data_IF_175889317816
#
_entry.id   IF_175889317816
#
_cell.length_a   1.000
_cell.length_b   1.000
_cell.length_c   1.000
_cell.angle_alpha   90.00
_cell.angle_beta   90.00
_cell.angle_gamma   90.00
#
_symmetry.space_group_name_H-M   'P 1'
#
loop_
_entity.id
_entity.type
_entity.pdbx_description
1 polymer ?
#
# COMPACT_ATOMS: atom_id res chain seq x y z
N UNK A 1 -27.23 11.02 -46.41
CA UNK A 1 -26.63 12.63 -45.98
C UNK A 1 -25.49 11.86 -46.04
N UNK A 2 -24.91 12.87 -47.44
CA UNK A 2 -23.15 12.33 -47.80
C UNK A 2 -22.53 13.26 -46.54
N UNK A 3 -21.51 12.34 -46.23
CA UNK A 3 -20.10 12.73 -44.77
C UNK A 3 -19.68 13.27 -45.87
N UNK A 4 -19.03 14.44 -45.53
CA UNK A 4 -17.82 15.52 -46.19
C UNK A 4 -17.09 14.38 -46.72
N UNK A 5 -16.33 15.06 -47.63
CA UNK A 5 -15.00 14.37 -48.08
C UNK A 5 -14.01 14.89 -47.24
N UNK A 6 -13.88 16.23 -46.96
CA UNK A 6 -13.30 16.58 -46.03
C UNK A 6 -13.60 15.97 -44.56
N UNK A 7 -13.92 15.23 -43.91
CA UNK A 7 -14.12 14.73 -42.46
C UNK A 7 -13.99 13.21 -42.89
N UNK A 8 -14.08 12.24 -43.94
CA UNK A 8 -13.08 11.14 -44.54
C UNK A 8 -11.67 11.26 -44.17
N UNK A 9 -11.30 13.01 -45.01
CA UNK A 9 -9.40 12.57 -44.91
C UNK A 9 -9.17 12.97 -42.98
N UNK A 10 -10.17 13.71 -42.89
CA UNK A 10 -9.60 14.01 -41.04
C UNK A 10 -9.60 12.71 -40.09
N UNK A 11 -10.68 12.13 -40.27
CA UNK A 11 -10.94 10.64 -39.67
C UNK A 11 -9.84 9.60 -40.28
N UNK A 12 -9.28 9.58 -41.89
CA UNK A 12 -8.08 9.15 -42.33
C UNK A 12 -6.80 9.58 -41.34
N UNK A 13 -6.52 11.09 -41.42
CA UNK A 13 -5.21 11.69 -40.86
C UNK A 13 -5.32 11.55 -39.54
N UNK A 14 -6.33 11.59 -38.56
CA UNK A 14 -6.52 10.84 -37.08
C UNK A 14 -5.86 9.61 -37.15
N UNK A 15 -6.50 8.49 -37.74
CA UNK A 15 -6.04 7.32 -38.02
C UNK A 15 -4.42 6.82 -38.27
N UNK A 16 -4.04 7.62 -38.86
CA UNK A 16 -2.63 7.54 -39.42
C UNK A 16 -1.38 8.08 -38.56
N UNK A 17 -2.08 9.07 -37.79
CA UNK A 17 -1.11 10.01 -36.29
C UNK A 17 -1.42 9.10 -35.07
N UNK A 18 -1.86 7.91 -34.81
CA UNK A 18 -1.53 7.20 -33.51
C UNK A 18 -0.06 6.99 -33.51
N UNK A 19 0.55 7.66 -32.46
CA UNK A 19 1.71 7.27 -32.07
C UNK A 19 1.80 5.88 -31.75
N UNK A 20 0.85 4.93 -31.05
CA UNK A 20 0.78 3.72 -31.15
C UNK A 20 0.25 2.78 -31.96
N UNK A 21 1.22 2.28 -33.01
CA UNK A 21 0.09 1.66 -33.73
C UNK A 21 -0.64 0.41 -33.73
N UNK A 22 -1.67 0.10 -33.93
CA UNK A 22 -2.67 -1.18 -33.51
C UNK A 22 -2.26 -2.34 -34.06
N UNK A 23 -1.00 -2.10 -34.59
CA UNK A 23 -0.55 -3.57 -34.89
C UNK A 23 0.41 -3.96 -33.50
N UNK A 24 0.64 -3.28 -32.35
CA UNK A 24 1.86 -3.44 -31.51
C UNK A 24 1.19 -3.44 -30.27
N UNK A 25 -0.12 -2.22 -30.10
CA UNK A 25 -1.05 -2.28 -29.13
C UNK A 25 -1.14 -3.19 -28.72
N UNK A 26 -1.58 -4.52 -28.62
CA UNK A 26 -2.20 -5.52 -28.02
C UNK A 26 -1.00 -6.35 -28.04
N UNK A 27 -0.01 -6.88 -28.40
CA UNK A 27 1.23 -6.83 -27.94
C UNK A 27 2.14 -6.44 -26.73
N UNK A 28 1.70 -5.13 -26.92
CA UNK A 28 2.55 -4.11 -25.18
C UNK A 28 0.96 -4.34 -24.30
N UNK A 29 -0.43 -4.78 -25.21
CA UNK A 29 -1.31 -5.36 -23.88
C UNK A 29 -1.27 -6.50 -23.03
N UNK A 30 -0.79 -7.49 -23.84
CA UNK A 30 -0.74 -8.21 -23.51
C UNK A 30 0.54 -8.97 -22.41
N UNK A 31 1.37 -8.31 -22.79
CA UNK A 31 2.57 -7.84 -21.74
C UNK A 31 2.31 -7.44 -20.36
N UNK A 32 1.89 -6.48 -20.99
CA UNK A 32 1.34 -5.51 -19.35
C UNK A 32 0.11 -6.55 -18.68
N UNK A 33 -0.54 -7.24 -19.32
CA UNK A 33 -1.33 -8.26 -18.39
C UNK A 33 -1.28 -9.07 -17.70
N UNK A 34 -0.04 -9.65 -18.43
CA UNK A 34 0.42 -11.29 -18.05
C UNK A 34 1.16 -10.00 -16.54
N UNK A 35 2.33 -9.43 -16.62
CA UNK A 35 3.08 -8.86 -15.65
C UNK A 35 2.02 -8.84 -14.47
N UNK A 36 0.79 -7.67 -14.72
CA UNK A 36 0.01 -7.76 -13.54
C UNK A 36 -0.81 -8.56 -13.09
N UNK A 37 -1.42 -9.54 -13.87
CA UNK A 37 -2.00 -11.01 -12.81
C UNK A 37 -0.49 -11.73 -12.16
N UNK A 38 0.74 -11.48 -12.61
CA UNK A 38 2.09 -12.16 -11.88
C UNK A 38 2.19 -11.70 -10.39
N UNK A 39 1.47 -10.47 -10.32
CA UNK A 39 1.91 -9.97 -8.52
C UNK A 39 0.06 -9.67 -8.04
N UNK A 40 -1.01 -9.14 -9.24
CA UNK A 40 -2.40 -9.29 -8.79
C UNK A 40 -2.66 -10.52 -7.79
N UNK A 41 -2.69 -11.26 -8.45
CA UNK A 41 -3.43 -12.92 -8.58
C UNK A 41 -2.84 -13.72 -7.14
N UNK A 42 -1.65 -13.24 -6.62
CA UNK A 42 -0.45 -13.62 -5.41
C UNK A 42 -1.31 -12.52 -4.28
N UNK A 43 -1.15 -10.92 -5.18
CA UNK A 43 -1.23 -10.28 -4.06
C UNK A 43 -2.91 -10.74 -3.30
N UNK A 44 -4.31 -11.10 -4.30
CA UNK A 44 -5.48 -11.37 -3.46
C UNK A 44 -5.06 -12.61 -2.46
N UNK A 45 -4.23 -13.29 -3.07
CA UNK A 45 -3.93 -14.71 -1.63
C UNK A 45 -3.57 -14.10 -0.51
N UNK A 46 -2.45 -13.20 -0.51
CA UNK A 46 -1.35 -12.78 0.35
C UNK A 46 -2.33 -11.77 1.11
N UNK A 47 -3.34 -10.97 0.34
CA UNK A 47 -4.49 -9.76 1.22
C UNK A 47 -5.69 -10.75 1.60
N UNK A 48 -6.11 -11.93 1.33
CA UNK A 48 -7.00 -12.33 2.21
C UNK A 48 -6.53 -13.18 3.53
N UNK A 49 -5.11 -13.76 3.68
CA UNK A 49 -4.84 -14.26 4.45
C UNK A 49 -4.05 -12.74 5.86
N UNK A 50 -3.73 -11.79 5.17
CA UNK A 50 -3.50 -10.38 6.11
C UNK A 50 -5.00 -10.09 6.66
N UNK A 51 -6.35 -9.99 5.75
CA UNK A 51 -6.78 -9.73 6.72
C UNK A 51 -7.50 -10.97 8.14
N UNK A 52 -7.05 -12.37 7.77
CA UNK A 52 -7.45 -13.44 8.51
C UNK A 52 -6.87 -13.17 9.70
N UNK A 53 -5.14 -12.77 9.60
CA UNK A 53 -4.64 -12.56 10.42
C UNK A 53 -4.90 -11.01 11.42
N UNK A 54 -5.19 -10.58 10.68
CA UNK A 54 -5.43 -9.04 11.23
C UNK A 54 -6.64 -9.14 12.57
N UNK A 55 -7.38 -9.71 11.70
CA UNK A 55 -8.88 -10.29 12.68
C UNK A 55 -8.00 -11.62 13.81
N UNK A 56 -8.10 -12.39 13.27
CA UNK A 56 -7.50 -13.04 14.38
C UNK A 56 -6.34 -12.35 15.55
N UNK A 57 -5.41 -11.87 15.30
CA UNK A 57 -4.78 -10.37 15.99
C UNK A 57 -5.68 -9.91 17.23
N UNK A 58 -6.70 -9.55 16.74
CA UNK A 58 -7.84 -8.95 17.56
C UNK A 58 -7.23 -7.05 17.31
N UNK A 59 -8.44 -6.34 16.37
CA UNK A 59 -8.23 -5.24 16.75
C UNK A 59 -7.85 -4.45 17.75
N UNK A 60 -7.11 -4.21 18.70
CA UNK A 60 -6.91 -3.92 19.96
C UNK A 60 -6.12 -2.66 19.90
N UNK A 61 -5.38 -1.96 18.90
CA UNK A 61 -4.97 -0.68 18.81
C UNK A 61 -5.21 -0.31 17.40
N UNK A 62 -4.50 1.25 17.38
CA UNK A 62 -5.18 2.07 16.02
C UNK A 62 -4.87 1.84 15.02
N UNK A 63 -3.14 0.94 15.16
CA UNK A 63 -2.50 0.67 13.78
C UNK A 63 -2.87 -0.91 13.25
N UNK A 64 -3.28 -1.45 14.33
CA UNK A 64 -4.06 -3.16 13.55
C UNK A 64 -5.31 -2.89 12.65
N UNK A 65 -6.33 -1.27 13.42
CA UNK A 65 -7.54 -0.89 12.82
C UNK A 65 -6.49 -0.68 11.43
N UNK A 66 -6.21 0.25 11.07
CA UNK A 66 -5.90 0.61 10.00
C UNK A 66 -4.81 -0.43 8.92
N UNK A 67 -4.38 -1.28 9.62
CA UNK A 67 -3.63 -2.26 8.49
C UNK A 67 -4.40 -3.33 8.37
N UNK A 68 -5.97 -3.62 9.08
CA UNK A 68 -6.85 -4.42 8.44
C UNK A 68 -7.65 -3.91 7.42
N UNK A 69 -8.13 -2.22 7.38
CA UNK A 69 -8.67 -1.60 6.77
C UNK A 69 -7.74 -1.41 5.38
N UNK A 70 -6.93 -1.40 5.50
CA UNK A 70 -6.19 -1.39 4.31
C UNK A 70 -5.61 -2.91 3.53
N UNK A 71 -5.54 -4.02 4.15
CA UNK A 71 -5.53 -5.30 3.86
C UNK A 71 -6.96 -5.55 2.73
N UNK A 72 -8.13 -4.81 3.66
CA UNK A 72 -9.86 -5.41 2.70
C UNK A 72 -9.33 -4.69 1.66
N UNK A 73 -8.83 -3.50 1.80
CA UNK A 73 -9.01 -2.49 0.22
C UNK A 73 -8.01 -3.30 -0.43
N UNK A 74 -7.12 -3.68 -0.16
CA UNK A 74 -6.23 -4.42 -1.10
C UNK A 74 -6.46 -5.64 -1.81
N UNK A 75 -7.20 -6.50 -1.22
CA UNK A 75 -8.47 -7.31 -1.45
C UNK A 75 -9.05 -6.82 -1.98
N UNK A 76 -9.89 -6.07 -1.96
CA UNK A 76 -11.04 -5.59 -3.15
C UNK A 76 -10.47 -5.29 -4.48
N UNK A 77 -9.64 -4.25 -4.32
CA UNK A 77 -8.51 -3.64 -5.70
C UNK A 77 -8.15 -5.04 -6.19
N UNK A 78 -7.04 -5.93 -5.54
CA UNK A 78 -6.54 -6.81 -6.55
C UNK A 78 -7.56 -8.29 -7.02
N UNK A 79 -8.36 -8.38 -6.37
CA UNK A 79 -9.75 -8.94 -6.95
C UNK A 79 -9.94 -8.37 -8.13
N UNK A 80 -10.98 -7.15 -8.25
CA UNK A 80 -11.11 -6.64 -9.32
C UNK A 80 -10.05 -6.20 -10.14
N UNK A 81 -9.07 -5.91 -10.17
CA UNK A 81 -7.70 -5.73 -10.94
C UNK A 81 -7.37 -6.85 -11.47
N UNK A 82 -7.30 -8.07 -10.86
CA UNK A 82 -7.00 -9.79 -11.57
C UNK A 82 -8.39 -9.73 -12.48
N UNK A 83 -9.76 -9.59 -12.41
CA UNK A 83 -10.22 -9.90 -13.06
C UNK A 83 -10.94 -9.30 -14.18
N UNK A 84 -10.52 -8.01 -14.55
CA UNK A 84 -9.86 -7.12 -15.21
C UNK A 84 -9.10 -7.42 -16.29
N UNK A 85 -7.96 -7.45 -15.97
CA UNK A 85 -6.47 -7.99 -16.58
C UNK A 85 -7.00 -9.23 -17.26
N UNK A 86 -7.70 -10.33 -16.74
CA UNK A 86 -7.75 -11.62 -17.42
C UNK A 86 -8.30 -11.45 -18.73
N UNK A 87 -9.31 -10.48 -18.35
CA UNK A 87 -10.53 -10.44 -19.36
C UNK A 87 -9.85 -9.14 -20.31
N UNK A 88 -9.36 -8.35 -19.85
CA UNK A 88 -7.94 -8.02 -20.85
C UNK A 88 -7.11 -8.50 -21.85
N UNK A 89 -6.81 -9.77 -21.54
CA UNK A 89 -5.93 -10.55 -22.03
C UNK A 89 -6.51 -11.62 -23.23
N UNK A 90 -8.01 -12.42 -22.27
CA UNK A 90 -8.87 -13.18 -23.76
C UNK A 90 -8.73 -12.25 -24.79
N UNK A 91 -9.24 -11.07 -24.77
CA UNK A 91 -9.52 -10.05 -25.52
C UNK A 91 -7.93 -9.75 -26.70
N UNK A 92 -7.24 -8.81 -25.80
CA UNK A 92 -6.09 -9.33 -26.35
C UNK A 92 -5.49 -10.42 -27.54
N UNK A 93 -5.77 -11.74 -27.24
CA UNK A 93 -5.53 -13.01 -27.70
C UNK A 93 -6.14 -13.18 -28.56
N UNK A 94 -7.15 -12.15 -29.07
CA UNK A 94 -8.53 -12.96 -29.95
C UNK A 94 -8.65 -14.37 -29.29
N UNK A 95 -9.26 -14.53 -27.91
CA UNK A 95 -10.07 -15.85 -27.59
C UNK A 95 -11.32 -15.87 -28.19
N UNK A 96 -11.75 -17.34 -28.07
CA UNK A 96 -13.20 -17.25 -28.77
C UNK A 96 -13.86 -17.02 -27.63
N UNK A 97 -15.06 -16.01 -27.93
CA UNK A 97 -15.95 -15.63 -27.12
C UNK A 97 -15.58 -14.16 -26.68
N UNK A 98 -14.25 -13.58 -26.62
CA UNK A 98 -13.90 -12.82 -25.96
C UNK A 98 -14.53 -11.24 -26.42
N UNK A 99 -15.29 -11.19 -28.14
CA UNK A 99 -16.05 -10.06 -28.35
C UNK A 99 -16.77 -8.66 -27.24
N UNK A 100 -17.29 -9.59 -26.42
CA UNK A 100 -18.29 -9.16 -25.25
C UNK A 100 -17.40 -8.62 -23.86
N UNK A 101 -16.23 -8.88 -24.29
CA UNK A 101 -15.61 -8.95 -22.78
C UNK A 101 -15.25 -7.73 -22.17
N UNK A 102 -14.43 -6.87 -23.48
CA UNK A 102 -14.64 -5.37 -23.11
C UNK A 102 -15.13 -4.46 -21.95
N UNK A 103 -16.40 -4.75 -21.56
CA UNK A 103 -17.45 -4.77 -21.20
C UNK A 103 -16.78 -5.14 -19.82
N UNK A 104 -16.87 -6.25 -19.17
CA UNK A 104 -16.55 -6.75 -18.33
C UNK A 104 -15.03 -5.66 -17.38
N UNK A 105 -14.06 -5.73 -18.79
CA UNK A 105 -12.99 -5.02 -18.01
C UNK A 105 -13.41 -3.72 -18.18
N UNK A 106 -14.55 -2.45 -18.24
CA UNK A 106 -14.57 -1.31 -17.74
C UNK A 106 -15.31 -1.53 -16.49
N UNK A 107 -16.39 -2.70 -16.67
CA UNK A 107 -17.07 -2.88 -15.03
C UNK A 107 -15.73 -2.83 -13.81
N UNK A 108 -14.98 -4.06 -14.07
CA UNK A 108 -13.86 -4.06 -13.03
C UNK A 108 -12.79 -2.90 -13.13
N UNK A 109 -12.51 -1.99 -14.09
CA UNK A 109 -11.60 -1.28 -14.03
C UNK A 109 -12.42 0.09 -13.03
N UNK A 110 -13.37 0.53 -13.21
CA UNK A 110 -14.30 1.09 -12.09
C UNK A 110 -14.43 0.62 -10.72
N UNK A 111 -14.47 -0.57 -10.64
CA UNK A 111 -14.48 -1.02 -9.14
C UNK A 111 -13.12 -1.03 -8.45
N UNK A 112 -12.19 -1.48 -9.26
CA UNK A 112 -10.59 -1.44 -8.92
C UNK A 112 -10.55 0.07 -8.64
N UNK A 113 -10.65 1.25 -9.25
CA UNK A 113 -10.53 2.42 -8.89
C UNK A 113 -11.32 3.00 -7.75
N UNK A 114 -12.17 2.81 -7.65
CA UNK A 114 -12.88 3.40 -6.30
C UNK A 114 -11.93 2.63 -5.00
N UNK A 115 -11.56 1.34 -4.57
CA UNK A 115 -11.49 0.48 -3.54
C UNK A 115 -9.84 0.92 -3.89
N UNK A 116 -9.27 1.43 -5.04
CA UNK A 116 -7.47 1.76 -4.77
C UNK A 116 -7.67 3.23 -4.26
N UNK A 117 -8.40 3.82 -4.27
CA UNK A 117 -8.30 5.48 -3.99
C UNK A 117 -8.83 5.57 -2.31
N UNK A 118 -9.56 4.28 -1.68
CA UNK A 118 -9.45 4.12 -0.46
C UNK A 118 -8.26 3.68 0.13
N UNK A 119 -7.83 2.52 -0.50
CA UNK A 119 -6.18 2.17 -0.10
C UNK A 119 -5.50 3.48 0.09
N UNK A 120 -4.94 4.16 -0.97
CA UNK A 120 -4.26 5.04 -1.49
C UNK A 120 -4.43 6.26 0.01
N UNK A 121 -5.84 6.45 0.06
CA UNK A 121 -6.19 7.59 1.57
C UNK A 121 -5.76 6.47 2.88
N UNK A 122 -5.86 5.50 2.81
CA UNK A 122 -5.98 4.42 4.50
C UNK A 122 -4.27 4.86 4.41
N UNK A 123 -3.38 4.68 2.59
CA UNK A 123 -2.05 4.57 3.26
C UNK A 123 -1.32 5.97 3.63
N UNK A 124 -2.05 7.11 3.41
CA UNK A 124 -1.89 8.31 3.56
C UNK A 124 -2.08 8.64 5.30
N UNK A 125 -3.20 8.54 5.67
CA UNK A 125 -3.68 8.63 6.94
C UNK A 125 -2.20 7.46 8.09
N UNK A 126 -1.96 6.16 7.37
CA UNK A 126 -1.00 5.67 7.94
C UNK A 126 0.21 6.23 8.37
N UNK A 127 0.94 7.09 7.19
CA UNK A 127 2.35 7.62 6.83
C UNK A 127 1.73 9.17 8.02
N UNK A 128 0.71 9.95 7.91
CA UNK A 128 0.59 11.06 8.60
C UNK A 128 0.25 10.52 10.18
N UNK A 129 0.15 9.35 10.54
CA UNK A 129 -0.04 8.77 11.89
C UNK A 129 1.04 8.58 12.27
N UNK A 130 2.36 7.59 11.35
CA UNK A 130 3.52 7.33 11.87
C UNK A 130 4.41 8.56 11.74
N UNK A 131 4.37 9.43 10.87
CA UNK A 131 5.04 10.94 10.46
C UNK A 131 5.20 11.73 11.81
N UNK A 132 3.54 11.67 12.38
CA UNK A 132 3.02 12.87 13.86
C UNK A 132 4.09 11.94 14.54
N UNK A 133 3.54 10.65 15.17
CA UNK A 133 4.18 10.02 15.56
C UNK A 133 5.78 10.11 16.35
N UNK A 134 6.67 10.73 15.61
CA UNK A 134 8.18 11.09 15.41
C UNK A 134 8.00 12.44 15.34
N UNK A 135 7.58 13.45 14.93
CA UNK A 135 7.10 14.94 15.04
C UNK A 135 7.06 15.22 16.19
N UNK A 136 5.87 14.90 16.76
CA UNK A 136 5.42 15.46 17.79
C UNK A 136 4.94 14.36 18.50
N UNK A 137 5.12 13.43 19.88
CA UNK A 137 4.76 12.92 20.16
C UNK A 137 4.07 12.59 21.20
N UNK A 138 4.02 14.08 21.92
CA UNK A 138 2.86 14.51 22.76
C UNK A 138 1.29 14.47 22.39
N UNK A 139 1.47 14.51 21.01
CA UNK A 139 -0.07 15.32 20.62
C UNK A 139 -0.53 13.87 19.97
N UNK A 140 0.16 12.89 19.42
CA UNK A 140 0.30 11.71 18.75
C UNK A 140 -0.80 10.23 20.33
N UNK A 141 -0.18 10.77 21.30
CA UNK A 141 -0.72 9.65 22.44
C UNK A 141 -2.24 9.96 22.75
N UNK A 142 -3.50 11.00 22.46
CA UNK A 142 -4.45 11.68 22.74
C UNK A 142 -5.63 11.06 21.30
N UNK A 143 -4.63 12.23 19.94
CA UNK A 143 -4.97 12.03 18.73
C UNK A 143 -5.15 10.56 18.11
N UNK A 144 -4.53 9.76 18.54
CA UNK A 144 -4.51 8.78 17.56
C UNK A 144 -4.68 7.24 18.17
N UNK A 145 -6.50 7.15 19.04
CA UNK A 145 -7.06 6.39 19.83
C UNK A 145 -7.87 5.09 18.72
N UNK A 146 -7.82 4.01 18.57
CA UNK A 146 -8.54 2.79 18.05
C UNK A 146 -9.74 3.30 17.61
N UNK A 147 -10.79 4.01 18.52
CA UNK A 147 -11.81 4.61 17.87
C UNK A 147 -11.93 5.23 17.01
N UNK A 148 -11.00 6.56 17.80
CA UNK A 148 -10.79 7.87 16.44
C UNK A 148 -10.49 7.24 14.87
N UNK A 149 -9.33 6.17 14.82
CA UNK A 149 -8.98 6.09 13.95
C UNK A 149 -9.99 4.78 12.97
N UNK A 150 -10.82 4.02 13.76
CA UNK A 150 -12.29 3.76 12.92
C UNK A 150 -12.86 4.41 12.88
N UNK A 151 -12.84 5.56 13.21
CA UNK A 151 -14.28 6.71 12.51
C UNK A 151 -13.68 7.38 11.45
N UNK A 152 -12.26 7.36 11.56
CA UNK A 152 -11.53 8.68 10.37
C UNK A 152 -11.71 6.96 8.84
N UNK A 153 -11.51 6.60 9.31
CA UNK A 153 -11.18 5.14 8.26
C UNK A 153 -12.52 5.22 7.52
N UNK A 154 -14.06 4.85 8.78
CA UNK A 154 -15.41 4.89 8.18
C UNK A 154 -15.68 6.01 7.21
N UNK A 155 -15.04 7.19 7.68
CA UNK A 155 -15.67 8.41 6.62
C UNK A 155 -14.52 9.00 5.52
N UNK A 156 -13.45 8.73 5.51
CA UNK A 156 -12.55 8.19 4.16
C UNK A 156 -13.16 7.47 3.21
N UNK A 157 -13.64 5.94 3.54
CA UNK A 157 -14.37 5.32 3.27
C UNK A 157 -15.49 5.72 2.42
N UNK A 158 -16.17 6.22 3.15
CA UNK A 158 -17.84 6.88 2.90
C UNK A 158 -17.65 8.17 1.78
N UNK A 159 -16.97 9.07 2.07
CA UNK A 159 -16.56 10.14 0.58
C UNK A 159 -15.89 9.43 -0.30
N UNK A 160 -14.75 8.83 -0.27
CA UNK A 160 -14.44 8.31 -1.81
C UNK A 160 -14.89 7.31 -1.90
N UNK A 161 -15.74 6.34 -1.70
CA UNK A 161 -16.99 5.47 -2.25
C UNK A 161 -17.93 6.49 -2.62
N UNK A 162 -18.72 7.27 -1.93
CA UNK A 162 -19.68 8.23 -2.19
C UNK A 162 -19.40 9.39 -3.82
N UNK A 163 -17.99 9.57 -3.52
CA UNK A 163 -18.01 10.68 -4.92
C UNK A 163 -17.15 10.19 -6.07
N UNK A 164 -16.91 8.54 -5.78
CA UNK A 164 -16.98 7.66 -7.12
C UNK A 164 -18.28 7.02 -7.56
N UNK A 165 -19.06 6.50 -6.93
CA UNK A 165 -20.08 5.49 -6.62
C UNK A 165 -20.77 6.61 -8.12
N UNK A 166 -21.24 7.76 -7.94
CA UNK A 166 -22.16 8.28 -8.98
C UNK A 166 -21.59 8.55 -10.68
N UNK A 167 -19.92 8.46 -10.36
CA UNK A 167 -19.23 8.32 -11.79
C UNK A 167 -19.44 6.74 -12.53
N UNK A 168 -19.51 5.97 -11.02
CA UNK A 168 -19.17 4.56 -11.63
C UNK A 168 -20.71 3.72 -11.68
N UNK A 169 -21.83 4.39 -12.29
CA UNK A 169 -23.24 3.85 -12.42
C UNK A 169 -24.02 4.78 -13.45
N UNK A 170 -22.72 5.91 -14.27
CA UNK A 170 -23.57 6.68 -14.86
C UNK A 170 -23.48 6.02 -15.99
N UNK A 171 -23.52 4.94 -16.62
CA UNK A 171 -23.12 4.30 -17.72
C UNK A 171 -24.15 3.06 -18.16
N UNK A 172 -24.66 2.63 -19.35
CA UNK A 172 -25.29 1.60 -19.43
C UNK A 172 -24.56 0.58 -20.60
N UNK A 173 -24.94 -0.57 -20.70
CA UNK A 173 -24.54 -1.52 -22.44
C UNK A 173 -25.53 -1.40 -23.00
N UNK A 174 -25.20 -1.47 -24.19
CA UNK A 174 -26.27 -1.11 -25.18
C UNK A 174 -25.48 -1.79 -25.94
N UNK A 175 -26.14 -3.02 -26.84
CA UNK A 175 -25.97 -3.92 -27.73
C UNK A 175 -25.86 -3.12 -29.23
N UNK A 176 -25.11 -3.30 -30.04
CA UNK A 176 -25.22 -2.26 -31.52
C UNK A 176 -24.83 -3.13 -32.53
N UNK A 177 -25.28 -3.43 -34.09
CA UNK A 177 -24.81 -4.62 -34.93
C UNK A 177 -23.00 -4.11 -35.03
N UNK A 178 -22.63 -5.00 -35.44
CA UNK A 178 -21.16 -4.96 -35.34
C UNK A 178 -20.90 -4.64 -36.74
N UNK A 179 -20.06 -3.39 -37.16
CA UNK A 179 -19.83 -2.33 -37.96
C UNK A 179 -18.67 -3.63 -39.18
N UNK A 180 -18.28 -4.56 -39.05
CA UNK A 180 -17.55 -4.94 -39.49
C UNK A 180 -18.00 -6.26 -40.08
N UNK A 181 -19.04 -6.73 -39.26
CA UNK A 181 -19.95 -7.96 -39.68
C UNK A 181 -21.31 -8.05 -39.41
N UNK A 182 -22.34 -6.86 -39.85
CA UNK A 182 -23.30 -6.70 -39.60
C UNK A 182 -24.59 -7.94 -39.37
N UNK A 183 -24.27 -9.22 -39.24
CA UNK A 183 -24.59 -10.52 -38.74
C UNK A 183 -24.80 -10.61 -36.99
N UNK A 184 -23.80 -9.94 -36.68
CA UNK A 184 -23.24 -10.01 -35.08
C UNK A 184 -23.83 -8.62 -34.13
N UNK A 185 -23.82 -8.93 -33.04
CA UNK A 185 -24.18 -7.88 -31.88
C UNK A 185 -23.08 -7.29 -31.48
N UNK A 186 -22.36 -6.26 -31.00
CA UNK A 186 -21.22 -6.14 -29.88
C UNK A 186 -22.36 -5.24 -28.79
N UNK A 187 -21.43 -5.50 -27.28
CA UNK A 187 -22.24 -4.78 -26.82
C UNK A 187 -20.64 -3.32 -26.16
N UNK A 188 -21.81 -1.99 -26.20
CA UNK A 188 -20.66 -0.77 -26.06
C UNK A 188 -20.90 -0.48 -24.61
N UNK A 189 -20.51 0.65 -24.56
CA UNK A 189 -20.59 1.37 -23.14
C UNK A 189 -20.98 2.65 -23.41
N UNK A 190 -22.22 3.08 -23.06
CA UNK A 190 -23.30 3.93 -23.54
C UNK A 190 -23.53 5.00 -22.13
N UNK A 191 -22.44 5.97 -22.32
CA UNK A 191 -22.49 7.20 -20.91
C UNK A 191 -24.01 7.76 -20.86
N UNK A 192 -24.37 8.06 -19.88
CA UNK A 192 -25.21 8.96 -19.66
C UNK A 192 -24.70 10.53 -19.56
N UNK A 193 -25.88 11.62 -19.95
CA UNK A 193 -25.53 12.73 -20.07
C UNK A 193 -24.79 13.80 -18.91
N UNK A 194 -25.44 13.28 -17.37
CA UNK A 194 -24.67 13.35 -16.61
C UNK A 194 -23.00 12.87 -16.48
N UNK A 195 -22.92 11.88 -16.92
CA UNK A 195 -21.42 11.05 -16.89
C UNK A 195 -20.95 12.53 -17.11
N UNK A 196 -19.90 12.98 -17.81
CA UNK A 196 -19.18 13.94 -17.64
C UNK A 196 -19.13 14.80 -16.71
N UNK A 197 -20.71 15.37 -15.82
CA UNK A 197 -20.33 15.86 -14.46
C UNK A 197 -19.96 15.50 -13.15
N UNK A 198 -20.05 13.95 -13.42
CA UNK A 198 -19.35 13.27 -12.49
C UNK A 198 -18.12 13.03 -12.57
N UNK A 199 -17.75 12.86 -13.87
CA UNK A 199 -16.34 12.27 -14.33
C UNK A 199 -15.41 13.92 -13.68
N UNK A 200 -15.80 14.72 -14.02
CA UNK A 200 -15.36 15.89 -14.00
C UNK A 200 -15.30 16.43 -12.44
N UNK A 201 -15.87 16.04 -11.82
CA UNK A 201 -16.21 16.24 -10.22
C UNK A 201 -14.95 15.55 -9.62
N UNK A 202 -15.35 14.03 -9.66
CA UNK A 202 -14.41 13.19 -9.41
C UNK A 202 -12.88 13.03 -9.87
N UNK A 203 -12.84 13.45 -11.47
CA UNK A 203 -11.20 13.85 -11.64
C UNK A 203 -10.69 15.35 -10.88
N UNK A 204 -11.16 16.23 -11.21
CA UNK A 204 -10.98 17.82 -9.97
C UNK A 204 -10.55 17.18 -8.72
N UNK A 205 -11.73 16.37 -7.91
CA UNK A 205 -11.61 16.41 -6.49
C UNK A 205 -10.89 15.42 -6.22
N UNK A 206 -10.98 14.22 -6.28
CA UNK A 206 -10.40 12.86 -6.43
C UNK A 206 -8.83 12.88 -6.53
N UNK A 207 -8.79 12.89 -8.39
CA UNK A 207 -7.60 12.41 -8.65
C UNK A 207 -6.31 13.62 -8.68
N UNK A 208 -7.28 15.07 -8.86
CA UNK A 208 -6.57 16.16 -8.58
C UNK A 208 -5.65 16.64 -7.27
N UNK A 209 -7.11 17.08 -6.73
CA UNK A 209 -7.03 17.75 -5.45
C UNK A 209 -6.22 16.95 -4.33
N UNK A 210 -7.29 15.94 -4.23
CA UNK A 210 -6.92 14.78 -3.26
C UNK A 210 -5.38 13.86 -3.56
N UNK A 211 -5.16 13.87 -4.54
CA UNK A 211 -3.95 12.63 -5.70
C UNK A 211 -3.00 13.48 -4.89
N UNK A 212 -2.81 15.02 -5.42
CA UNK A 212 -1.67 15.81 -5.31
C UNK A 212 -1.38 15.89 -3.39
N UNK A 213 -2.06 16.04 -2.68
CA UNK A 213 -2.43 16.49 -1.62
C UNK A 213 -1.48 15.04 -0.48
N UNK A 214 -2.87 14.16 -1.06
CA UNK A 214 -1.95 12.85 -0.37
C UNK A 214 -0.28 13.08 -0.93
N UNK A 215 0.09 12.63 -1.93
CA UNK A 215 1.09 12.41 -2.09
C UNK A 215 2.68 13.45 -1.69
N UNK A 216 1.86 14.85 -1.57
CA UNK A 216 2.78 15.90 -0.55
C UNK A 216 2.81 15.44 0.72
N UNK A 217 1.61 14.99 1.37
CA UNK A 217 1.76 14.31 2.93
C UNK A 217 2.59 13.68 3.11
N UNK A 218 2.65 12.10 2.11
CA UNK A 218 3.43 10.84 2.10
C UNK A 218 4.63 11.37 2.19
N UNK A 219 5.34 12.35 0.95
CA UNK A 219 6.73 12.66 0.99
C UNK A 219 7.18 13.41 2.02
N UNK A 220 6.25 14.36 2.52
CA UNK A 220 6.72 15.29 3.84
C UNK A 220 6.80 14.04 4.97
N UNK A 221 6.11 13.27 5.22
CA UNK A 221 5.79 12.04 6.09
C UNK A 221 7.22 10.79 5.94
N UNK A 222 6.83 10.78 4.40
CA UNK A 222 8.78 10.13 4.58
C UNK A 222 9.73 10.23 5.13
N UNK A 223 9.58 12.00 4.83
CA UNK A 223 11.53 12.82 5.33
C UNK A 223 11.72 12.82 7.36
N UNK A 224 10.05 13.18 7.03
CA UNK A 224 9.94 13.24 8.87
C UNK A 224 10.07 11.82 9.42
N UNK A 225 9.82 11.05 9.00
CA UNK A 225 9.96 9.56 9.83
C UNK A 225 11.82 9.09 9.42
N UNK A 226 12.43 9.15 8.42
CA UNK A 226 13.77 8.67 7.92
C UNK A 226 14.39 9.93 9.36
N UNK A 227 13.91 11.07 9.01
CA UNK A 227 14.66 11.96 9.89
C UNK A 227 15.00 11.45 11.02
N UNK A 228 13.84 11.06 11.66
CA UNK A 228 13.56 10.51 13.50
C UNK A 228 13.74 8.98 13.58
N UNK A 229 13.85 8.44 12.26
CA UNK A 229 15.03 7.26 12.62
C UNK A 229 15.80 7.40 12.81
N UNK A 230 17.14 8.25 12.00
CA UNK A 230 18.37 8.79 11.94
C UNK A 230 18.62 8.86 13.60
N UNK A 231 17.87 9.80 13.72
CA UNK A 231 18.03 10.39 15.29
C UNK A 231 18.07 9.79 16.46
N UNK A 232 17.14 8.67 16.32
CA UNK A 232 16.43 7.34 17.34
C UNK A 232 18.23 6.25 17.21
N UNK A 233 18.71 6.20 15.74
CA UNK A 233 19.76 5.45 15.59
C UNK A 233 20.90 6.35 16.31
N UNK A 234 21.18 7.63 16.73
CA UNK A 234 22.39 8.44 16.88
C UNK A 234 22.69 8.43 17.81
N UNK A 235 21.05 8.52 18.87
CA UNK A 235 21.32 8.10 20.29
C UNK A 235 21.54 6.97 21.12
N UNK A 236 21.20 5.88 20.22
CA UNK A 236 21.47 4.84 20.58
C UNK A 236 22.29 4.35 20.53
N UNK A 237 23.82 5.03 19.37
CA UNK A 237 25.24 4.66 19.41
C UNK A 237 25.62 5.05 20.36
N UNK A 238 25.17 6.54 20.46
CA UNK A 238 25.90 7.34 21.86
C UNK A 238 25.36 6.98 23.29
N UNK A 239 24.69 6.24 23.56
CA UNK A 239 24.37 5.42 24.87
C UNK A 239 24.93 4.43 24.91
N UNK A 240 24.84 3.46 23.97
CA UNK A 240 25.81 1.87 24.09
C UNK A 240 27.21 2.65 24.15
N UNK A 241 27.73 3.63 23.80
CA UNK A 241 29.65 4.22 24.04
C UNK A 241 29.28 4.66 25.27
N UNK A 242 28.33 4.99 26.00
CA UNK A 242 28.26 5.55 27.29
C UNK A 242 28.47 4.98 28.12
N UNK A 243 27.21 3.54 28.17
CA UNK A 243 27.59 2.54 29.13
C UNK A 243 28.88 1.34 29.41
N UNK A 244 29.46 1.74 28.14
CA UNK A 244 31.10 1.04 27.98
C UNK A 244 31.94 2.06 28.72
N UNK A 245 31.99 2.85 28.55
CA UNK A 245 32.71 3.70 29.07
C UNK A 245 32.79 3.98 30.60
N UNK A 246 31.08 3.91 31.20
CA UNK A 246 31.24 3.55 32.55
C UNK A 246 31.39 2.13 33.51
N UNK A 247 31.14 1.29 32.49
CA UNK A 247 31.22 0.13 32.71
C UNK A 247 32.79 -0.05 32.84
N UNK A 248 34.29 0.49 32.15
CA UNK A 248 35.24 0.82 31.75
C UNK A 248 35.69 1.53 33.10
N UNK A 249 35.31 2.70 33.43
CA UNK A 249 35.67 3.07 34.45
C UNK A 249 35.76 2.64 36.00
N UNK A 250 34.44 1.96 36.01
CA UNK A 250 34.10 1.19 37.08
C UNK A 250 35.15 -0.24 37.41
N UNK A 251 35.47 -0.96 35.95
CA UNK A 251 36.24 -2.32 36.31
C UNK A 251 37.66 -1.52 36.26
N UNK A 252 37.84 0.24 36.71
CA UNK A 252 39.24 0.11 36.32
C UNK A 252 39.20 1.31 37.92
N UNK A 253 38.21 1.06 38.54
CA UNK A 253 38.20 1.84 40.13
C UNK A 253 37.97 0.62 41.03
N UNK A 254 37.89 -0.33 40.25
CA UNK A 254 37.63 -1.81 41.32
C UNK A 254 39.28 -2.43 41.46
N UNK A 255 39.93 -2.41 40.57
CA UNK A 255 41.14 -3.09 40.44
C UNK A 255 42.13 -2.69 41.66
N UNK A 256 41.91 -1.78 42.33
CA UNK A 256 42.67 -1.27 43.36
C UNK A 256 42.88 -1.71 45.02
N UNK A 257 41.88 -2.16 45.04
CA UNK A 257 42.04 -2.21 46.82
C UNK A 257 41.07 -3.17 47.74
N UNK A 258 40.34 -4.17 47.35
CA UNK A 258 39.59 -4.98 47.67
C UNK A 258 39.56 -6.82 47.65
N UNK A 259 40.66 -6.97 46.88
CA UNK A 259 40.89 -8.55 46.27
C UNK A 259 40.97 -9.63 48.11
N UNK A 260 41.46 -8.86 49.14
CA UNK A 260 41.78 -9.29 49.95
C UNK A 260 41.01 -9.57 50.85
N UNK A 261 39.93 -8.29 51.13
CA UNK A 261 39.14 -8.67 52.23
C UNK A 261 38.01 -9.43 52.00
N UNK A 262 37.22 -9.88 50.71
CA UNK A 262 36.37 -10.83 50.23
C UNK A 262 36.54 -11.99 50.47
N UNK A 263 38.12 -12.28 50.48
CA UNK A 263 38.09 -14.08 50.48
C UNK A 263 38.43 -14.21 51.89
N UNK A 264 38.60 -13.02 52.74
CA UNK A 264 38.46 -13.17 53.95
C UNK A 264 36.83 -13.91 55.17
N UNK A 265 35.95 -12.68 54.02
CA UNK A 265 34.37 -12.87 54.65
C UNK A 265 34.02 -14.34 54.38
N UNK A 266 34.48 -14.95 53.02
CA UNK A 266 34.26 -15.87 52.76
C UNK A 266 34.98 -17.28 53.17
N UNK A 267 35.69 -17.40 54.04
CA UNK A 267 36.53 -18.45 54.47
C UNK A 267 36.02 -18.91 56.50
N UNK A 268 35.13 -17.79 56.60
CA UNK A 268 34.66 -17.70 58.07
C UNK A 268 32.78 -18.18 57.74
N UNK A 269 32.62 -18.37 56.85
CA UNK A 269 31.48 -18.88 56.38
C UNK A 269 31.12 -20.24 56.30
N UNK A 270 32.02 -20.88 55.92
CA UNK A 270 32.19 -22.30 55.60
C UNK A 270 31.95 -23.80 56.55
N UNK A 271 31.86 -22.78 57.77
CA UNK A 271 32.68 -23.89 58.66
C UNK A 271 31.08 -24.15 59.98
N UNK A 272 30.14 -23.29 59.33
CA UNK A 272 28.51 -23.73 60.39
C UNK A 272 27.41 -23.89 59.22
N UNK A 273 26.79 -24.68 58.95
CA UNK A 273 25.21 -25.10 59.05
C UNK A 273 25.19 -26.09 57.74
N UNK A 274 24.84 -27.45 58.11
CA UNK A 274 23.97 -28.21 57.68
C UNK A 274 22.73 -28.15 56.99
N UNK A 275 21.85 -28.87 55.35
CA UNK A 275 21.32 -29.25 54.96
C UNK A 275 20.15 -28.42 55.28
N UNK A 276 19.54 -27.85 54.65
CA UNK A 276 18.17 -27.77 54.31
C UNK A 276 17.86 -26.36 53.24
N UNK A 277 16.80 -26.70 52.76
CA UNK A 277 16.37 -25.61 51.47
C UNK A 277 17.41 -24.91 50.73
N UNK A 278 17.63 -25.61 50.00
CA UNK A 278 17.94 -25.27 48.09
C UNK A 278 16.79 -24.71 47.49
N UNK A 279 16.50 -23.31 47.96
CA UNK A 279 15.52 -22.83 46.52
C UNK A 279 15.40 -21.35 47.23
N UNK A 280 15.33 -20.08 45.93
CA UNK A 280 15.13 -18.74 45.97
C UNK A 280 16.14 -17.83 47.07
N UNK A 281 17.04 -17.71 46.48
CA UNK A 281 17.69 -16.43 45.65
C UNK A 281 18.34 -16.45 44.55
N UNK A 282 16.89 -16.01 43.21
CA UNK A 282 17.50 -15.47 42.38
C UNK A 282 17.62 -13.84 42.26
N UNK A 283 18.58 -13.25 42.40
CA UNK A 283 18.55 -12.17 41.67
C UNK A 283 18.56 -12.26 40.38
N UNK A 284 16.51 -11.39 40.95
CA UNK A 284 16.25 -10.94 39.20
C UNK A 284 16.80 -9.71 39.00
N UNK A 285 17.54 -9.26 38.00
CA UNK A 285 17.83 -8.75 37.05
C UNK A 285 17.14 -7.95 36.50
N UNK A 286 17.08 -6.60 37.46
CA UNK A 286 15.79 -5.35 36.31
C UNK A 286 16.82 -4.68 35.28
N UNK A 287 17.70 -6.12 34.29
CA UNK A 287 18.03 -5.30 33.40
C UNK A 287 17.79 -6.41 31.60
N UNK A 288 16.64 -7.39 31.78
CA UNK A 288 16.19 -8.18 31.07
C UNK A 288 14.94 -6.94 30.01
N UNK A 289 14.09 -6.24 30.87
CA UNK A 289 13.17 -5.33 30.83
C UNK A 289 13.37 -4.61 29.55
N UNK A 290 15.05 -3.89 29.85
CA UNK A 290 15.52 -2.55 29.22
C UNK A 290 15.96 -2.86 27.73
N UNK A 291 16.04 -3.95 27.48
CA UNK A 291 16.93 -4.43 26.74
C UNK A 291 15.97 -4.99 25.00
N UNK A 292 15.12 -5.59 25.78
CA UNK A 292 13.67 -5.77 24.56
C UNK A 292 13.06 -4.67 24.13
N UNK A 293 12.98 -3.58 24.33
CA UNK A 293 12.09 -2.56 24.52
C UNK A 293 12.71 -1.59 22.70
N UNK A 294 13.31 -1.45 23.01
CA UNK A 294 14.46 -0.49 22.10
C UNK A 294 14.64 -0.99 20.21
N UNK A 295 14.62 -2.53 20.33
CA UNK A 295 14.51 -3.24 19.09
C UNK A 295 13.01 -3.25 18.40
N UNK A 296 12.13 -2.83 19.49
CA UNK A 296 11.22 -3.13 18.92
C UNK A 296 10.47 -1.42 17.92
N UNK A 297 10.65 -0.73 18.69
CA UNK A 297 10.81 0.36 18.31
C UNK A 297 11.16 0.87 17.11
N UNK A 298 12.28 0.11 16.57
CA UNK A 298 13.03 0.50 15.38
C UNK A 298 12.33 -0.51 14.43
N UNK A 299 11.97 -1.35 14.74
CA UNK A 299 11.10 -2.37 13.36
C UNK A 299 9.94 -1.37 13.28
N UNK A 300 9.06 -0.94 14.44
CA UNK A 300 8.27 -0.45 13.63
C UNK A 300 8.09 0.95 12.73
N UNK A 301 9.00 1.52 12.80
CA UNK A 301 9.60 3.03 11.99
C UNK A 301 9.78 2.29 10.78
N UNK A 302 11.02 1.43 10.97
CA UNK A 302 11.57 0.85 9.58
C UNK A 302 10.51 0.49 9.03
N UNK A 303 9.35 -0.38 9.38
CA UNK A 303 8.14 -0.82 8.63
C UNK A 303 7.42 0.45 8.11
N UNK A 304 6.83 1.43 8.85
CA UNK A 304 6.55 2.50 8.61
C UNK A 304 6.88 3.35 7.36
N UNK A 305 8.58 3.33 7.32
CA UNK A 305 9.56 4.15 6.39
C UNK A 305 9.44 3.32 4.52
N UNK A 306 9.39 1.43 5.04
CA UNK A 306 9.49 1.06 3.89
C UNK A 306 8.00 0.97 3.29
N UNK A 307 6.68 0.68 3.96
CA UNK A 307 5.48 1.00 3.39
C UNK A 307 5.26 2.24 2.81
N UNK A 308 5.65 3.53 3.23
CA UNK A 308 5.56 4.92 2.94
C UNK A 308 6.50 5.10 1.29
N UNK A 309 7.75 4.80 1.53
CA UNK A 309 8.57 4.76 0.62
C UNK A 309 7.92 4.10 -0.64
N UNK A 310 7.67 2.97 -0.68
CA UNK A 310 6.97 1.54 -1.38
C UNK A 310 6.04 2.27 -2.27
N UNK A 311 4.68 2.95 -1.23
CA UNK A 311 3.61 3.76 -1.71
C UNK A 311 4.02 5.26 -2.70
N UNK A 312 5.05 5.69 -2.28
CA UNK A 312 5.47 6.95 -2.78
C UNK A 312 5.84 6.57 -4.65
N UNK A 313 6.96 5.37 -4.29
CA UNK A 313 7.57 5.10 -5.58
C UNK A 313 6.76 4.45 -6.35
N UNK A 314 5.49 3.84 -6.02
CA UNK A 314 4.60 3.24 -6.91
C UNK A 314 3.29 3.87 -7.20
N UNK A 315 3.08 5.32 -6.42
CA UNK A 315 1.85 6.19 -6.57
C UNK A 315 2.49 7.64 -7.40
N UNK A 316 3.60 7.19 -7.67
CA UNK A 316 4.31 8.65 -8.46
C UNK A 316 4.19 8.43 -10.01
N UNK A 317 4.46 7.32 -10.45
CA UNK A 317 3.44 7.05 -11.96
C UNK A 317 2.05 8.01 -11.78
N UNK A 318 1.04 6.91 -11.12
CA UNK A 318 -0.07 7.55 -11.51
C UNK A 318 -0.08 9.23 -10.89
N UNK A 319 0.27 9.72 -10.21
CA UNK A 319 -0.38 11.44 -9.82
C UNK A 319 0.77 12.29 -10.73
N UNK A 320 1.72 11.80 -11.45
CA UNK A 320 2.71 12.52 -13.01
C UNK A 320 1.94 12.21 -13.75
N UNK A 321 1.81 10.83 -14.11
CA UNK A 321 1.66 10.71 -15.85
C UNK A 321 -0.21 10.86 -16.35
N UNK A 322 -1.12 10.79 -15.05
CA UNK A 322 -2.44 10.26 -15.59
C UNK A 322 -2.89 12.22 -15.30
N UNK A 323 -2.79 12.67 -14.44
CA UNK A 323 -3.24 13.95 -14.42
C UNK A 323 -2.50 15.06 -14.89
N UNK A 324 -1.50 14.89 -15.02
CA UNK A 324 -0.61 16.42 -16.03
C UNK A 324 -0.80 16.07 -16.89
N UNK A 325 -0.29 14.72 -17.72
CA UNK A 325 -0.54 14.88 -19.34
C UNK A 325 -2.13 15.34 -19.79
N UNK A 326 -2.90 14.49 -18.82
CA UNK A 326 -4.31 14.65 -19.21
C UNK A 326 -5.10 16.03 -19.08
N UNK A 327 -3.93 17.11 -18.27
CA UNK A 327 -3.99 18.39 -18.23
C UNK A 327 -3.65 19.24 -19.19
N UNK A 328 -2.29 18.80 -19.87
CA UNK A 328 -1.39 19.50 -20.64
C UNK A 328 -2.14 19.13 -22.15
N UNK A 329 -2.56 17.74 -22.42
CA UNK A 329 -2.83 17.12 -23.41
C UNK A 329 -4.52 16.96 -23.62
N UNK A 330 -5.56 17.43 -23.91
CA UNK A 330 -6.66 17.30 -23.84
C UNK A 330 -7.09 15.66 -25.01
N UNK A 331 -6.36 15.47 -25.71
CA UNK A 331 -5.98 14.19 -26.38
C UNK A 331 -5.52 12.70 -26.07
N UNK A 332 -4.65 12.80 -25.06
CA UNK A 332 -4.29 12.14 -23.84
C UNK A 332 -5.64 11.20 -23.30
N UNK A 333 -6.84 10.95 -23.53
CA UNK A 333 -7.71 10.20 -22.76
C UNK A 333 -8.34 9.47 -23.17
N UNK A 334 -9.55 8.17 -23.17
CA UNK A 334 -10.03 7.62 -23.49
C UNK A 334 -11.39 7.90 -24.70
N UNK A 335 -11.03 7.27 -25.62
CA UNK A 335 -11.85 7.49 -26.73
C UNK A 335 -11.43 8.71 -27.52
N UNK A 336 -10.02 9.47 -27.57
CA UNK A 336 -9.19 10.31 -28.16
C UNK A 336 -8.14 9.73 -28.76
N UNK A 337 -7.56 10.15 -29.62
CA UNK A 337 -6.33 10.32 -30.55
C UNK A 337 -5.19 9.33 -29.96
N UNK A 338 -5.05 9.51 -28.91
CA UNK A 338 -3.91 8.81 -27.89
C UNK A 338 -4.72 7.55 -27.14
N UNK A 339 -6.03 7.19 -27.25
CA UNK A 339 -6.56 5.77 -26.79
C UNK A 339 -5.21 4.96 -26.67
N UNK A 340 -5.06 4.49 -27.85
CA UNK A 340 -4.04 3.03 -27.34
C UNK A 340 -2.38 3.74 -25.79
N UNK A 341 -2.30 4.64 -26.63
CA UNK A 341 -1.15 5.05 -25.85
C UNK A 341 -1.43 5.34 -24.12
N UNK A 342 -2.69 6.03 -23.95
CA UNK A 342 -3.25 6.20 -23.03
C UNK A 342 -3.58 4.64 -21.78
N UNK A 343 -3.62 3.68 -22.73
CA UNK A 343 -4.07 2.58 -22.13
C UNK A 343 -3.00 1.87 -21.39
N UNK A 344 -1.93 1.70 -22.34
CA UNK A 344 -0.40 1.29 -22.63
C UNK A 344 0.20 1.96 -20.83
N UNK A 345 -0.14 3.04 -20.83
CA UNK A 345 0.46 3.70 -20.03
C UNK A 345 -0.36 3.55 -18.60
N UNK A 346 -1.67 3.48 -18.99
CA UNK A 346 -2.25 3.46 -17.29
C UNK A 346 -2.08 1.92 -16.77
N UNK A 347 -2.11 0.79 -17.76
CA UNK A 347 -1.42 -0.71 -17.25
C UNK A 347 -0.19 -0.75 -16.63
N UNK A 348 1.03 0.11 -17.04
CA UNK A 348 1.76 0.39 -16.54
C UNK A 348 2.14 1.00 -15.04
N UNK A 349 1.08 1.89 -14.88
CA UNK A 349 0.64 2.33 -13.55
C UNK A 349 0.00 1.76 -12.90
N UNK A 350 -0.66 1.00 -13.19
CA UNK A 350 -1.68 0.28 -12.71
C UNK A 350 -0.70 -1.16 -12.11
N UNK A 351 -0.09 -1.77 -12.92
CA UNK A 351 0.92 -2.26 -12.25
C UNK A 351 1.65 -2.10 -11.35
N UNK A 352 2.29 -1.01 -11.18
CA UNK A 352 3.11 -0.40 -10.22
C UNK A 352 1.79 -0.54 -8.47
N UNK A 353 0.83 -0.55 -8.63
CA UNK A 353 -0.49 -0.38 -7.36
C UNK A 353 0.02 -2.35 -7.22
N UNK A 354 -0.31 -2.91 -8.20
CA UNK A 354 -0.40 -4.49 -7.86
C UNK A 354 0.98 -4.52 -6.72
N UNK A 355 2.36 -4.28 -7.69
CA UNK A 355 3.11 -4.39 -6.72
C UNK A 355 3.41 -3.47 -5.00
N UNK A 356 2.69 -2.48 -5.26
CA UNK A 356 2.57 -2.46 -3.90
C UNK A 356 1.15 -2.90 -3.20
N UNK A 357 0.58 -3.37 -3.94
CA UNK A 357 -0.66 -4.41 -2.78
C UNK A 357 0.51 -5.88 -2.56
N UNK A 358 0.87 -6.60 -3.55
CA UNK A 358 1.78 -7.70 -3.18
C UNK A 358 2.57 -7.96 -2.32
N UNK A 359 3.39 -5.98 -2.12
CA UNK A 359 4.49 -6.34 -1.33
C UNK A 359 3.99 -5.99 0.74
N UNK A 360 3.04 -5.54 0.71
CA UNK A 360 2.45 -5.34 1.88
C UNK A 360 2.51 -6.68 2.74
N UNK A 361 2.40 -7.61 2.23
CA UNK A 361 2.29 -9.17 3.08
C UNK A 361 3.71 -9.13 3.42
N UNK A 362 4.91 -9.39 2.82
CA UNK A 362 6.07 -9.16 3.01
C UNK A 362 6.70 -8.27 4.20
N UNK A 363 6.33 -7.24 3.95
CA UNK A 363 6.49 -6.18 4.98
C UNK A 363 5.87 -6.17 6.35
N UNK A 364 4.55 -6.64 6.13
CA UNK A 364 3.89 -7.30 8.13
C UNK A 364 4.73 -7.90 8.44
N UNK A 365 5.28 -9.37 7.31
CA UNK A 365 6.38 -10.74 7.83
C UNK A 365 7.70 -9.87 8.19
N UNK A 366 8.12 -9.00 7.76
CA UNK A 366 9.34 -8.86 8.27
C UNK A 366 9.49 -7.87 9.38
N UNK A 367 8.44 -7.03 9.73
CA UNK A 367 8.31 -5.92 10.10
C UNK A 367 7.34 -5.82 11.43
N UNK A 368 6.54 -6.73 11.00
CA UNK A 368 5.40 -6.35 12.02
C UNK A 368 5.59 -7.68 12.95
N UNK A 369 5.55 -7.97 14.23
CA UNK A 369 6.19 -8.59 15.01
C UNK A 369 4.96 -9.06 15.50
N UNK A 370 3.52 -8.84 15.67
CA UNK A 370 2.44 -9.53 16.21
C UNK A 370 1.90 -10.44 14.91
N UNK A 371 2.13 -9.71 13.71
CA UNK A 371 1.83 -10.43 12.30
C UNK A 371 2.61 -11.82 12.53
N UNK A 372 4.07 -11.29 12.51
CA UNK A 372 4.65 -12.78 12.45
C UNK A 372 4.42 -13.54 13.38
N UNK A 373 4.36 -13.53 14.83
CA UNK A 373 3.98 -14.06 15.25
C UNK A 373 2.65 -15.28 15.64
N UNK A 374 1.44 -13.95 15.13
CA UNK A 374 0.42 -14.90 14.73
C UNK A 374 0.27 -15.94 13.37
N UNK A 375 0.95 -15.28 12.43
CA UNK A 375 1.36 -16.43 11.26
C UNK A 375 1.96 -17.45 11.70
N UNK A 376 3.29 -17.55 12.54
CA UNK A 376 4.00 -18.48 12.23
C UNK A 376 3.34 -19.60 13.60
N UNK A 377 2.62 -19.12 14.24
CA UNK A 377 1.15 -20.14 15.31
C UNK A 377 0.50 -20.92 14.34
N UNK A 378 0.10 -20.34 13.35
CA UNK A 378 -0.84 -20.94 12.14
C UNK A 378 -0.37 -22.26 11.50
N UNK A 379 0.63 -21.28 10.62
CA UNK A 379 1.34 -21.84 9.51
C UNK A 379 2.56 -22.91 9.85
N UNK A 380 3.48 -22.24 11.00
CA UNK A 380 4.59 -23.02 11.45
C UNK A 380 4.41 -23.53 13.14
N UNK A 381 3.52 -24.02 13.21
CA UNK A 381 3.49 -25.40 14.07
C UNK A 381 4.54 -26.27 13.76
N UNK A 382 5.83 -26.71 15.00
CA UNK A 382 6.75 -27.43 15.32
C UNK A 382 6.05 -28.96 14.69
#
# INVERSE_FOLDING_TARGET
MAINRSTEIDIQSAFSRQILNDELYPYLTSLFCIFSLMFSVPAVCFNAINVFIFCKIGVTDSITVCFLHLAVCDFCTMVFHSIGNFFKLLFSLNAPGSKDLSLYTFATATAYGLFLDVASATTTYIALQRGLCVAWPFLTRHAFTRNKSLIVLVVITVILLGTGMPRSVTFRFIRIPDPTNNSSQIVVVHFLDVYSSFDALYLIFVKIIMGFGQYIIMSVCAVAIFIGMRSSIKLKSTSSSLCSDDINNISNQESSQNTEKIKRIVKSRESKMTEKDSTNIKTETKNEKEKKAPKKEILVIKQALTVVLLQVLCTTPGVIVIPIYSLFETRFKLGTEYHNLFYVVYSGVDLCYAVNAFANFFIYLNFNTKFRHCFNSIFHCH
#
